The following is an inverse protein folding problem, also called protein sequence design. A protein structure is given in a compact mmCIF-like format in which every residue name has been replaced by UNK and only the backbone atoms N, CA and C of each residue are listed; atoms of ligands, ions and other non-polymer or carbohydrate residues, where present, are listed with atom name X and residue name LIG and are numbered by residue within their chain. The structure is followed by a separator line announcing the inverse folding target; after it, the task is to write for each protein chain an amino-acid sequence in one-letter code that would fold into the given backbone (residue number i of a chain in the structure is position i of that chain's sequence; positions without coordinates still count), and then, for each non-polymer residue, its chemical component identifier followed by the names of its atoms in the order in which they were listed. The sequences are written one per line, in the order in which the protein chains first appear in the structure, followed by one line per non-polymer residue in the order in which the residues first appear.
data_IF_616200700250
#
_entry.id   IF_616200700250
#
_cell.length_a   1.000
_cell.length_b   1.000
_cell.length_c   1.000
_cell.angle_alpha   90.00
_cell.angle_beta   90.00
_cell.angle_gamma   90.00
#
_symmetry.space_group_name_H-M   'P 1'
#
loop_
_entity.id
_entity.type
_entity.pdbx_description
1 polymer ?
#
# COMPACT_ATOMS: atom_id res chain seq x y z
N UNK A 1 -3.01 7.16 -20.04
CA UNK A 1 -3.49 6.71 -19.86
C UNK A 1 -4.47 5.66 -19.20
N UNK A 2 -5.00 6.12 -17.84
CA UNK A 2 -4.98 5.36 -16.81
C UNK A 2 -5.97 4.33 -16.78
N UNK A 3 -5.08 3.05 -17.11
CA UNK A 3 -5.64 1.60 -16.60
C UNK A 3 -6.48 1.26 -15.45
N UNK A 4 -7.59 1.14 -15.16
CA UNK A 4 -8.41 0.65 -14.08
C UNK A 4 -8.31 -1.07 -13.78
N UNK A 5 -8.48 -1.02 -12.51
CA UNK A 5 -8.39 -2.74 -12.17
C UNK A 5 -10.06 -3.00 -11.91
N UNK A 6 -10.43 -4.52 -12.09
CA UNK A 6 -11.64 -4.65 -12.31
C UNK A 6 -12.68 -3.83 -10.81
N UNK A 7 -11.75 -4.18 -9.77
CA UNK A 7 -12.66 -4.10 -8.36
C UNK A 7 -11.83 -2.64 -8.36
N UNK A 8 -13.27 -1.63 -7.81
CA UNK A 8 -13.22 -0.35 -7.87
C UNK A 8 -12.51 0.49 -9.01
N UNK A 9 -12.68 1.73 -8.68
CA UNK A 9 -11.74 2.56 -9.46
C UNK A 9 -10.75 3.50 -9.37
N UNK A 10 -9.91 2.65 -8.47
CA UNK A 10 -8.63 2.94 -8.43
C UNK A 10 -7.55 3.21 -9.97
N UNK A 11 -7.10 3.97 -10.22
CA UNK A 11 -5.81 3.67 -11.70
C UNK A 11 -4.72 2.77 -11.06
N UNK A 12 -4.50 2.20 -11.92
CA UNK A 12 -3.34 1.37 -11.42
C UNK A 12 -1.95 2.18 -11.19
N UNK A 13 -1.88 3.00 -11.29
CA UNK A 13 -0.46 3.51 -11.66
C UNK A 13 -0.57 4.28 -10.20
N UNK A 14 -2.03 4.99 -9.89
CA UNK A 14 -2.03 4.76 -7.65
C UNK A 14 -1.66 3.82 -7.09
N UNK A 15 -2.50 2.79 -7.79
CA UNK A 15 -1.68 1.72 -6.77
C UNK A 15 -0.99 1.09 -6.75
N UNK A 16 -0.21 1.16 -7.84
CA UNK A 16 1.37 0.46 -7.97
C UNK A 16 2.57 1.82 -7.02
N UNK A 17 1.97 2.69 -7.08
CA UNK A 17 2.60 4.32 -6.24
C UNK A 17 2.88 3.82 -4.56
N UNK A 18 1.18 3.45 -4.35
CA UNK A 18 0.98 3.22 -3.04
C UNK A 18 1.80 1.70 -2.44
N UNK A 19 1.57 0.61 -2.92
CA UNK A 19 2.16 -0.31 -3.31
C UNK A 19 3.91 -0.13 -2.92
N UNK A 20 4.56 0.67 -3.73
CA UNK A 20 6.02 0.73 -3.92
C UNK A 20 6.39 1.58 -2.79
N UNK A 21 5.85 2.61 -2.10
CA UNK A 21 5.68 3.36 -1.38
C UNK A 21 5.89 2.66 0.02
N UNK A 22 5.18 1.42 0.40
CA UNK A 22 5.25 0.59 1.46
C UNK A 22 5.77 -0.90 1.20
N UNK A 23 6.90 -1.54 0.16
CA UNK A 23 7.40 -2.62 -0.42
C UNK A 23 9.06 -2.09 -0.01
N UNK A 24 9.12 -1.71 1.25
CA UNK A 24 10.30 -1.36 1.77
C UNK A 24 10.43 -1.53 3.39
N UNK A 25 11.38 -2.08 4.01
CA UNK A 25 10.85 -2.24 5.36
C UNK A 25 11.07 -1.42 6.17
N UNK A 26 12.17 -0.33 5.82
CA UNK A 26 12.46 0.93 6.97
C UNK A 26 10.94 1.57 6.40
N UNK A 27 10.19 1.88 5.39
CA UNK A 27 9.23 2.42 4.95
C UNK A 27 7.98 1.85 6.04
N UNK A 28 7.82 0.57 5.88
CA UNK A 28 7.01 0.49 7.09
C UNK A 28 7.29 0.22 8.10
N UNK A 29 8.11 0.26 8.89
CA UNK A 29 9.00 0.87 9.84
C UNK A 29 7.97 2.05 10.39
N UNK A 30 8.72 2.98 9.81
CA UNK A 30 8.31 4.32 9.85
C UNK A 30 6.55 4.96 9.81
N UNK A 31 6.11 4.37 8.79
CA UNK A 31 4.53 3.91 8.92
C UNK A 31 4.09 3.63 9.77
N UNK A 32 4.63 2.38 10.81
CA UNK A 32 3.73 1.97 11.51
C UNK A 32 3.84 2.81 12.51
N UNK A 33 5.17 3.39 13.11
CA UNK A 33 5.27 4.84 14.24
C UNK A 33 4.30 5.47 13.99
N UNK A 34 4.03 6.01 12.93
CA UNK A 34 3.20 7.44 12.51
C UNK A 34 1.83 6.71 13.23
N UNK A 35 1.41 5.37 12.95
CA UNK A 35 0.20 5.29 13.16
C UNK A 35 -0.10 5.09 14.58
N UNK A 36 0.71 5.02 15.17
CA UNK A 36 0.84 5.22 17.00
C UNK A 36 0.62 6.87 17.48
N UNK A 37 1.56 7.54 16.48
CA UNK A 37 0.79 9.05 16.47
C UNK A 37 2.17 9.80 15.94
N UNK A 38 2.13 10.73 15.99
CA UNK A 38 2.22 12.07 14.86
C UNK A 38 3.72 11.95 15.87
N UNK A 39 5.23 12.52 14.50
CA UNK A 39 6.03 12.63 15.29
C UNK A 39 6.69 13.39 13.90
N UNK A 40 7.85 13.70 14.89
CA UNK A 40 8.93 14.60 14.19
C UNK A 40 10.44 13.88 13.88
N UNK A 41 11.06 14.54 12.51
CA UNK A 41 12.29 13.57 12.27
C UNK A 41 13.39 13.10 13.23
N UNK A 42 13.56 13.99 14.18
CA UNK A 42 14.39 13.65 15.15
C UNK A 42 13.77 12.83 16.06
N UNK A 43 12.98 12.17 16.61
CA UNK A 43 11.78 11.19 17.61
C UNK A 43 12.18 10.41 16.25
N UNK A 44 11.68 10.24 14.97
CA UNK A 44 11.95 8.82 14.07
C UNK A 44 13.38 8.74 13.99
N UNK A 45 14.37 9.47 13.56
CA UNK A 45 15.46 9.40 13.56
C UNK A 45 16.42 8.56 14.99
N UNK A 46 15.77 8.81 16.18
CA UNK A 46 16.07 7.91 17.34
C UNK A 46 15.59 6.74 17.49
N UNK A 47 14.66 6.77 17.11
CA UNK A 47 13.63 5.31 17.85
C UNK A 47 14.42 4.37 16.02
N UNK A 48 14.16 4.69 15.19
CA UNK A 48 14.53 3.91 13.77
C UNK A 48 16.24 4.04 13.66
N UNK A 49 17.17 4.55 13.97
CA UNK A 49 18.66 4.77 13.73
C UNK A 49 18.92 5.38 12.32
N UNK A 50 17.78 5.28 11.27
CA UNK A 50 18.03 5.73 9.99
C UNK A 50 19.09 7.19 10.23
N UNK A 51 19.98 7.22 9.00
CA UNK A 51 20.48 8.16 8.78
C UNK A 51 19.85 9.56 8.50
N UNK A 52 19.34 11.15 8.60
CA UNK A 52 18.38 12.46 8.54
C UNK A 52 18.35 12.29 6.91
N UNK A 53 19.34 11.79 6.11
CA UNK A 53 19.23 11.96 4.65
C UNK A 53 18.34 10.68 4.30
N UNK A 54 18.46 9.59 4.72
CA UNK A 54 17.75 7.94 4.67
C UNK A 54 16.31 7.99 4.79
N UNK A 55 16.47 8.89 5.89
CA UNK A 55 14.63 9.10 6.45
C UNK A 55 13.90 10.36 5.69
N UNK A 56 14.77 11.36 5.28
CA UNK A 56 13.93 12.45 4.41
C UNK A 56 13.44 11.43 3.08
N UNK A 57 14.34 10.71 2.80
CA UNK A 57 14.14 9.74 1.52
C UNK A 57 12.76 9.10 1.44
N UNK A 58 12.50 8.34 2.62
CA UNK A 58 11.51 7.23 2.95
C UNK A 58 10.51 8.13 3.17
N UNK A 59 10.25 9.40 3.59
CA UNK A 59 9.49 10.21 4.05
C UNK A 59 8.85 10.78 3.17
N UNK A 60 9.41 11.20 1.83
CA UNK A 60 9.34 11.56 0.89
C UNK A 60 8.38 10.82 -0.09
N UNK A 61 8.73 9.30 -0.18
CA UNK A 61 8.03 7.88 -1.15
C UNK A 61 6.31 8.25 0.19
N UNK A 62 6.86 8.11 1.27
CA UNK A 62 5.22 8.21 1.50
C UNK A 62 4.37 9.03 1.40
N UNK A 63 4.79 10.42 1.20
CA UNK A 63 3.87 11.26 1.00
C UNK A 63 3.66 11.36 -0.18
N UNK A 64 4.14 11.30 -1.30
CA UNK A 64 4.39 11.27 -2.71
C UNK A 64 2.89 10.27 -3.06
N UNK A 65 3.17 9.14 -1.87
CA UNK A 65 1.81 8.31 -2.26
C UNK A 65 0.51 8.91 -1.46
N UNK A 66 0.46 9.55 -0.86
CA UNK A 66 -0.74 10.50 0.11
C UNK A 66 -1.01 9.46 1.05
N UNK A 67 -0.03 8.76 1.97
CA UNK A 67 -0.31 8.49 2.95
C UNK A 67 0.57 9.02 4.20
N UNK A 68 1.07 10.08 4.02
CA UNK A 68 1.74 10.87 5.14
C UNK A 68 1.88 12.17 4.44
N UNK A 69 1.41 13.07 5.52
CA UNK A 69 1.72 14.25 5.32
C UNK A 69 2.51 15.35 6.46
N UNK A 70 3.05 16.38 6.26
CA UNK A 70 3.87 17.46 7.28
C UNK A 70 2.75 18.02 7.51
N UNK A 71 3.28 18.80 8.74
CA UNK A 71 2.47 19.91 9.19
C UNK A 71 3.34 20.69 10.03
N UNK A 72 3.50 22.13 10.27
CA UNK A 72 4.59 22.59 10.91
C UNK A 72 3.85 23.13 12.60
N UNK A 73 5.02 23.32 13.01
CA UNK A 73 3.91 23.60 14.64
C UNK A 73 3.65 25.01 14.75
N UNK A 74 2.82 25.17 14.93
CA UNK A 74 1.33 26.52 15.32
C UNK A 74 2.46 27.76 15.95
N UNK A 75 3.24 27.24 16.74
CA UNK A 75 4.11 27.84 18.05
C UNK A 75 5.32 28.76 17.34
N UNK A 76 6.29 27.43 16.92
CA UNK A 76 7.73 27.13 16.60
C UNK A 76 7.45 26.55 14.95
N UNK A 77 7.30 27.17 13.77
CA UNK A 77 7.28 26.50 12.47
C UNK A 77 9.23 26.27 12.12
N UNK A 78 9.90 26.17 13.23
CA UNK A 78 11.51 24.93 12.25
C UNK A 78 10.51 23.69 12.91
N UNK A 79 9.66 23.53 13.66
CA UNK A 79 9.14 22.36 13.78
C UNK A 79 8.27 21.28 12.98
N UNK A 80 8.31 20.65 12.60
CA UNK A 80 7.45 19.62 11.22
C UNK A 80 7.54 18.32 11.72
N UNK A 81 5.96 17.93 12.25
CA UNK A 81 5.58 16.77 12.38
C UNK A 81 4.97 16.50 10.89
N UNK A 82 5.05 14.73 10.63
CA UNK A 82 4.81 14.05 10.35
C UNK A 82 3.57 13.08 10.74
N UNK A 83 2.47 13.03 9.67
CA UNK A 83 0.74 12.71 10.55
C UNK A 83 0.60 11.87 8.96
N UNK A 84 -0.08 10.73 9.49
CA UNK A 84 -1.03 9.68 8.21
C UNK A 84 -2.19 10.05 8.47
N UNK A 85 -2.31 10.36 6.75
CA UNK A 85 -3.71 10.30 6.12
C UNK A 85 -4.83 10.01 6.54
N UNK A 86 -5.47 9.17 7.61
CA UNK A 86 -6.80 8.97 7.62
C UNK A 86 -7.75 8.83 6.45
N UNK A 87 -7.82 10.10 6.09
CA UNK A 87 -8.99 10.01 4.98
C UNK A 87 -8.38 9.12 3.58
N UNK A 88 -7.11 9.03 3.54
CA UNK A 88 -6.31 8.31 2.06
C UNK A 88 -6.50 6.85 3.23
N UNK A 89 -6.22 6.36 4.23
CA UNK A 89 -6.08 5.31 4.72
C UNK A 89 -7.40 5.11 4.61
N UNK A 90 -8.32 5.41 5.06
CA UNK A 90 -9.63 4.97 5.26
C UNK A 90 -9.98 4.38 3.53
N UNK A 91 -9.88 5.59 2.51
CA UNK A 91 -9.99 4.82 0.87
C UNK A 91 -9.37 3.47 0.78
N UNK A 92 -7.90 3.87 1.17
CA UNK A 92 -7.40 2.27 0.62
C UNK A 92 -7.70 1.13 0.97
N UNK A 93 -7.77 0.76 2.68
CA UNK A 93 -8.81 0.24 3.12
C UNK A 93 -9.69 -0.57 2.62
N UNK A 94 -10.48 0.65 2.15
CA UNK A 94 -11.77 0.18 1.50
C UNK A 94 -11.30 -0.85 0.42
N UNK A 95 -10.87 0.08 -0.33
CA UNK A 95 -10.28 -0.74 -1.95
C UNK A 95 -9.89 -1.95 -1.54
N UNK A 96 -8.78 -2.18 -1.02
CA UNK A 96 -8.29 -3.64 -0.79
C UNK A 96 -8.56 -4.04 -0.34
N UNK A 97 -10.13 -4.16 0.74
CA UNK A 97 -10.31 -5.05 1.26
C UNK A 97 -11.68 -5.28 0.03
N UNK A 98 -12.32 -4.73 -1.14
CA UNK A 98 -13.05 -5.39 -2.16
C UNK A 98 -12.05 -6.21 -3.33
N UNK A 99 -10.70 -5.21 -3.22
CA UNK A 99 -9.49 -6.09 -4.50
C UNK A 99 -9.40 -7.54 -3.79
N UNK A 100 -8.73 -7.73 -2.83
CA UNK A 100 -8.71 -9.16 -2.04
C UNK A 100 -9.98 -9.42 -1.68
N UNK A 101 -10.88 -9.49 -1.88
CA UNK A 101 -11.74 -9.99 -1.24
C UNK A 101 -11.82 -11.58 -2.13
N UNK A 102 -11.59 -12.35 -1.70
CA UNK A 102 -11.42 -14.47 -2.12
C UNK A 102 -13.26 -14.03 -2.22
N UNK A 103 -14.17 -13.59 -2.49
CA UNK A 103 -15.18 -13.87 -3.00
C UNK A 103 -15.37 -13.60 -4.30
N UNK A 104 -14.44 -12.90 -5.08
CA UNK A 104 -13.91 -12.52 -6.20
C UNK A 104 -13.28 -13.05 -7.68
N UNK A 105 -12.89 -14.55 -6.65
CA UNK A 105 -12.08 -15.70 -7.40
C UNK A 105 -13.45 -16.16 -8.03
N UNK A 106 -13.60 -16.27 -9.42
CA UNK A 106 -14.34 -16.96 -10.21
C UNK A 106 -13.54 -18.27 -10.77
N UNK A 107 -14.57 -19.05 -11.24
CA UNK A 107 -14.22 -20.53 -11.25
C UNK A 107 -14.12 -20.56 -13.05
N UNK A 108 -13.15 -20.49 -13.93
CA UNK A 108 -13.48 -20.17 -15.63
C UNK A 108 -12.24 -21.25 -16.01
N UNK A 109 -13.16 -21.49 -17.55
CA UNK A 109 -12.97 -22.54 -18.40
C UNK A 109 -11.39 -22.16 -18.86
N UNK A 110 -10.17 -22.77 -18.26
CA UNK A 110 -8.94 -23.01 -18.91
C UNK A 110 -9.10 -22.87 -20.72
N UNK A 111 -8.31 -22.36 -21.44
CA UNK A 111 -8.58 -22.22 -22.98
C UNK A 111 -7.42 -23.06 -23.64
N UNK A 112 -6.21 -23.35 -22.70
CA UNK A 112 -5.15 -23.88 -23.27
C UNK A 112 -4.29 -25.17 -22.16
N UNK A 113 -3.91 -25.89 -22.65
CA UNK A 113 -3.54 -27.02 -22.22
C UNK A 113 -4.00 -27.90 -22.19
N UNK A 114 -4.07 -29.57 -21.52
CA UNK A 114 -5.00 -30.78 -21.54
C UNK A 114 -6.15 -30.40 -20.95
N UNK A 115 -6.31 -29.17 -20.11
CA UNK A 115 -7.64 -28.78 -19.41
C UNK A 115 -8.45 -28.41 -20.60
N UNK A 116 -8.09 -27.49 -21.21
CA UNK A 116 -8.48 -26.56 -22.27
C UNK A 116 -9.27 -27.48 -23.30
N UNK A 117 -8.66 -28.43 -23.58
CA UNK A 117 -8.71 -29.94 -24.66
C UNK A 117 -10.00 -30.62 -24.54
N UNK A 118 -10.43 -30.54 -22.80
CA UNK A 118 -11.79 -31.32 -22.25
C UNK A 118 -12.09 -30.69 -22.02
N UNK A 119 -13.10 -29.44 -22.57
CA UNK A 119 -14.01 -28.62 -22.76
C UNK A 119 -15.49 -28.60 -21.88
N UNK A 120 -15.18 -29.68 -20.97
CA UNK A 120 -16.42 -29.29 -19.99
C UNK A 120 -16.09 -30.49 -18.56
N UNK A 121 -14.31 -30.64 -18.32
CA UNK A 121 -13.95 -31.43 -17.15
C UNK A 121 -14.01 -30.66 -15.92
N UNK A 122 -14.68 -31.00 -15.12
CA UNK A 122 -15.16 -30.17 -13.58
C UNK A 122 -13.70 -29.70 -13.20
N UNK A 123 -13.75 -28.72 -12.64
CA UNK A 123 -12.53 -28.27 -12.06
C UNK A 123 -12.49 -28.84 -10.47
N UNK A 124 -11.71 -29.98 -10.76
CA UNK A 124 -11.42 -30.55 -9.30
C UNK A 124 -9.84 -29.76 -8.59
N UNK A 125 -10.25 -29.07 -8.72
CA UNK A 125 -9.41 -28.26 -7.89
C UNK A 125 -8.75 -28.63 -6.96
N UNK A 126 -7.82 -29.58 -7.36
CA UNK A 126 -6.36 -29.99 -6.15
C UNK A 126 -6.10 -28.79 -5.94
N UNK A 127 -5.89 -27.87 -5.13
CA UNK A 127 -4.93 -27.15 -4.65
C UNK A 127 -3.69 -27.44 -4.23
N UNK A 128 -2.49 -26.99 -5.37
CA UNK A 128 -1.16 -27.69 -4.82
C UNK A 128 -1.38 -26.67 -3.82
N UNK A 129 -0.62 -27.06 -2.38
CA UNK A 129 -0.09 -25.88 -1.84
C UNK A 129 1.17 -25.49 -2.17
N UNK A 130 0.91 -24.17 -2.26
CA UNK A 130 1.74 -23.11 -2.87
C UNK A 130 3.50 -23.60 -2.14
#
# INVERSE_FOLDING_TARGET
MDEKLSAGEQPVEEVVLLLQALADANRLRIFDLLMQGDSCNCELNERLGLPPNLLSHHLRALRQAGLVRSRRDAVDGRWIYYVVSKETLGRWRDWFQEFLDPARVQERLVLCGPEGQQAAAPANATEEPA
#
